data_IF_505393732597
#
_entry.id   IF_505393732597
#
_cell.length_a   1.000
_cell.length_b   1.000
_cell.length_c   1.000
_cell.angle_alpha   90.00
_cell.angle_beta   90.00
_cell.angle_gamma   90.00
#
_symmetry.space_group_name_H-M   'P 1'
#
loop_
_entity.id
_entity.type
_entity.pdbx_description
1 polymer ?
#
# COMPACT_ATOMS: atom_id res chain seq x y z
N UNK A 1 -16.22 -16.99 -8.78
CA UNK A 1 -15.17 -17.47 -8.23
C UNK A 1 -14.79 -16.58 -6.81
N UNK A 2 -14.43 -17.25 -5.73
CA UNK A 2 -13.46 -16.13 -4.81
C UNK A 2 -12.43 -16.71 -4.79
N UNK A 3 -11.46 -15.86 -5.14
CA UNK A 3 -10.20 -15.98 -5.50
C UNK A 3 -9.35 -16.09 -3.61
N UNK A 4 -9.01 -16.97 -2.94
CA UNK A 4 -8.84 -16.87 -2.19
C UNK A 4 -7.17 -16.13 -1.79
N UNK A 5 -7.10 -15.09 -1.00
CA UNK A 5 -5.71 -14.29 -1.22
C UNK A 5 -4.95 -14.63 -0.84
N UNK A 6 -5.12 -16.13 0.30
CA UNK A 6 -3.84 -16.39 0.79
C UNK A 6 -3.01 -17.71 -0.07
N UNK A 7 -3.41 -17.59 -1.45
CA UNK A 7 -3.03 -18.26 -1.88
C UNK A 7 -2.22 -17.09 -3.06
N UNK A 8 -2.44 -16.20 -3.14
CA UNK A 8 -1.79 -15.29 -3.95
C UNK A 8 -0.46 -14.93 -3.29
N UNK A 9 0.74 -15.02 -3.87
CA UNK A 9 2.40 -14.69 -3.81
C UNK A 9 2.47 -13.22 -3.34
N UNK A 10 2.15 -13.41 -2.67
CA UNK A 10 1.80 -11.37 -2.17
C UNK A 10 2.94 -11.04 -0.99
N UNK A 11 4.25 -11.87 -1.41
CA UNK A 11 5.83 -11.57 -0.92
C UNK A 11 6.25 -10.34 -1.46
N UNK A 12 6.49 -10.64 -2.77
CA UNK A 12 6.86 -9.66 -3.67
C UNK A 12 6.22 -8.08 -3.24
N UNK A 13 4.75 -8.25 -3.04
CA UNK A 13 4.23 -6.82 -2.98
C UNK A 13 4.32 -6.28 -0.98
N UNK A 14 4.51 -7.31 -0.16
CA UNK A 14 5.14 -6.80 1.43
C UNK A 14 6.29 -6.68 0.70
N UNK A 15 7.06 -7.43 0.51
CA UNK A 15 8.57 -6.88 0.31
C UNK A 15 8.87 -5.28 -0.72
N UNK A 16 8.17 -5.14 -1.39
CA UNK A 16 8.36 -3.90 -2.52
C UNK A 16 7.76 -2.71 -1.46
N UNK A 17 6.72 -2.75 -0.83
CA UNK A 17 6.52 -1.36 -0.01
C UNK A 17 6.84 -2.05 1.72
N UNK A 18 7.31 -2.72 1.74
CA UNK A 18 7.84 -3.43 3.14
C UNK A 18 6.43 -2.98 4.28
N UNK A 19 6.05 -3.98 3.97
CA UNK A 19 4.64 -4.31 4.35
C UNK A 19 4.52 -4.96 5.85
N UNK A 20 5.07 -4.42 6.38
CA UNK A 20 5.40 -5.69 7.94
C UNK A 20 4.69 -4.76 8.89
N UNK A 21 4.13 -4.21 8.97
CA UNK A 21 3.17 -3.16 10.33
C UNK A 21 1.61 -3.20 9.62
N UNK A 22 1.05 -3.46 10.21
CA UNK A 22 -0.68 -3.14 9.87
C UNK A 22 -1.45 -2.13 10.72
N UNK A 23 -2.32 -1.21 10.80
CA UNK A 23 -2.37 -1.17 9.35
C UNK A 23 -1.60 -0.55 8.80
N UNK A 24 -1.39 -0.84 7.30
CA UNK A 24 -0.16 0.23 6.41
C UNK A 24 -0.98 0.61 5.26
N UNK A 25 -0.72 2.44 4.88
CA UNK A 25 -1.49 2.67 3.37
C UNK A 25 -0.20 3.05 2.37
N UNK A 26 -0.63 2.80 1.39
CA UNK A 26 0.83 3.38 0.45
C UNK A 26 0.20 3.67 -0.37
N UNK A 27 0.67 4.85 -0.88
CA UNK A 27 0.27 5.49 -2.40
C UNK A 27 1.43 5.14 -3.26
N UNK A 28 0.93 4.77 -4.40
CA UNK A 28 2.10 4.85 -5.63
C UNK A 28 1.97 5.15 -7.20
N UNK A 29 2.66 5.52 -7.91
CA UNK A 29 2.60 6.06 -9.32
C UNK A 29 1.87 4.76 -10.11
N UNK A 30 1.78 5.54 -11.50
CA UNK A 30 1.41 4.65 -12.64
C UNK A 30 2.45 3.84 -13.20
N UNK A 31 3.15 3.94 -12.39
CA UNK A 31 4.99 2.52 -12.60
C UNK A 31 4.68 1.48 -11.61
N UNK A 32 4.03 2.00 -10.27
CA UNK A 32 3.69 1.25 -9.06
C UNK A 32 5.12 1.23 -8.55
N UNK A 33 5.61 2.51 -8.32
CA UNK A 33 6.63 2.81 -7.53
C UNK A 33 5.96 3.98 -6.56
N UNK A 34 6.81 3.56 -4.94
CA UNK A 34 6.41 4.30 -4.02
C UNK A 34 6.36 5.87 -3.80
N UNK A 35 4.99 6.75 -4.03
CA UNK A 35 4.97 8.03 -3.26
C UNK A 35 5.13 8.10 -2.22
N UNK A 36 4.25 7.29 -1.35
CA UNK A 36 3.86 7.67 0.18
C UNK A 36 3.84 6.38 0.83
N UNK A 37 3.95 6.32 1.99
CA UNK A 37 3.66 5.14 2.93
C UNK A 37 3.18 5.74 4.50
N UNK A 38 2.15 5.18 4.83
CA UNK A 38 1.68 5.50 6.55
C UNK A 38 1.01 4.29 7.31
N UNK A 39 2.17 4.00 7.97
CA UNK A 39 1.70 2.92 9.26
C UNK A 39 0.56 3.78 10.09
N UNK A 40 -0.89 2.79 10.72
CA UNK A 40 -1.96 3.17 11.63
C UNK A 40 -2.80 4.04 10.69
N UNK A 41 -3.17 5.17 11.39
CA UNK A 41 -4.56 5.97 10.78
C UNK A 41 -4.24 6.48 9.10
N UNK A 42 -5.19 5.98 8.55
CA UNK A 42 -5.11 6.59 6.78
C UNK A 42 -5.23 8.45 7.65
N UNK A 43 -4.91 9.05 6.62
CA UNK A 43 -4.81 10.98 6.78
C UNK A 43 -5.24 11.55 5.32
N UNK A 44 -6.70 11.56 5.45
CA UNK A 44 -6.63 11.83 3.89
C UNK A 44 -6.20 13.21 3.70
N UNK A 45 -6.12 14.25 4.30
CA UNK A 45 -5.64 15.66 3.99
C UNK A 45 -4.36 15.42 3.38
N UNK A 46 -3.58 14.64 3.99
CA UNK A 46 -2.06 14.11 3.79
C UNK A 46 -1.97 13.75 2.26
N UNK A 47 -2.93 12.42 2.05
CA UNK A 47 -3.09 11.89 1.12
C UNK A 47 -3.47 13.00 -0.42
N UNK A 48 -4.48 13.54 -0.38
CA UNK A 48 -4.91 14.49 -0.47
C UNK A 48 -3.89 15.70 -1.19
N UNK A 49 -3.17 15.96 -0.62
CA UNK A 49 -2.02 17.05 -0.35
C UNK A 49 -1.54 16.30 -1.60
N UNK A 50 -1.03 15.01 -1.86
CA UNK A 50 0.28 14.53 -2.58
C UNK A 50 -0.46 13.79 -4.35
N UNK A 51 -1.73 13.92 -4.30
CA UNK A 51 -2.24 13.97 -5.63
C UNK A 51 -2.73 14.94 -6.57
N UNK A 52 -2.65 16.15 -5.65
CA UNK A 52 -3.47 17.75 -6.53
C UNK A 52 -2.40 18.28 -7.17
#
# INVERSE_FOLDING_TARGET
>A
MSVNASKKNYLETIEKYNLKYTPTYVLVDNQGEKIYKRVGTFNVEKFDSLVS
#
